data_IF_638625094992
#
_entry.id   IF_638625094992
#
_cell.length_a   1.000
_cell.length_b   1.000
_cell.length_c   1.000
_cell.angle_alpha   90.00
_cell.angle_beta   90.00
_cell.angle_gamma   90.00
#
_symmetry.space_group_name_H-M   'P 1'
#
loop_
_entity.id
_entity.type
_entity.pdbx_description
1 polymer ?
#
# COMPACT_ATOMS: atom_id res chain seq x y z
N UNK A 1 11.88 25.00 12.79
CA UNK A 1 12.56 24.09 13.56
C UNK A 1 12.46 22.53 13.05
N UNK A 2 11.42 21.99 12.27
CA UNK A 2 10.76 21.23 11.93
C UNK A 2 11.75 20.39 10.27
N UNK A 3 11.69 20.96 9.75
CA UNK A 3 12.46 20.99 8.40
C UNK A 3 13.95 20.07 8.00
N UNK A 4 15.06 20.70 9.02
CA UNK A 4 16.15 20.13 8.40
C UNK A 4 16.38 19.12 9.24
N UNK A 5 15.74 18.71 10.71
CA UNK A 5 16.05 17.03 10.87
C UNK A 5 15.11 16.18 10.18
N UNK A 6 13.88 16.73 9.22
CA UNK A 6 13.89 15.88 7.93
C UNK A 6 14.28 15.74 7.25
N UNK A 7 15.40 17.14 6.86
CA UNK A 7 16.03 17.03 5.32
C UNK A 7 17.36 16.03 5.66
N UNK A 8 17.80 15.96 6.86
CA UNK A 8 18.95 14.85 7.31
C UNK A 8 18.38 13.34 6.95
N UNK A 9 16.94 13.05 7.85
CA UNK A 9 16.59 11.85 7.86
C UNK A 9 16.12 11.69 6.25
N UNK A 10 16.10 12.13 5.29
CA UNK A 10 15.72 12.08 3.88
C UNK A 10 17.51 11.81 3.55
N UNK A 11 18.37 12.33 4.01
CA UNK A 11 19.81 12.26 2.99
C UNK A 11 20.43 10.93 3.51
N UNK A 12 20.27 10.82 4.30
CA UNK A 12 20.88 9.41 5.28
C UNK A 12 19.99 8.18 5.27
N UNK A 13 18.95 8.19 4.68
CA UNK A 13 17.80 7.47 4.54
C UNK A 13 18.07 6.77 2.80
N UNK A 14 17.80 7.88 1.78
CA UNK A 14 17.67 7.61 0.41
C UNK A 14 18.97 8.16 -0.91
N UNK A 15 20.26 8.93 -0.10
CA UNK A 15 20.97 9.72 -1.31
C UNK A 15 22.69 8.81 -1.17
N UNK A 16 22.92 8.50 0.24
CA UNK A 16 24.13 8.16 0.28
C UNK A 16 25.12 7.49 1.48
N UNK A 17 25.04 6.24 1.93
CA UNK A 17 24.47 4.78 0.78
C UNK A 17 22.91 4.56 1.00
N UNK A 18 22.45 4.58 0.11
CA UNK A 18 20.42 4.55 0.56
C UNK A 18 20.85 3.23 1.37
N UNK A 19 19.69 3.67 3.06
CA UNK A 19 19.72 2.44 3.83
C UNK A 19 18.21 2.25 3.54
N UNK A 20 17.10 1.61 4.97
CA UNK A 20 16.07 1.71 4.67
C UNK A 20 14.94 2.31 4.12
N UNK A 21 15.83 3.71 3.84
CA UNK A 21 14.49 4.48 3.53
C UNK A 21 14.35 5.27 4.73
N UNK A 22 13.33 6.44 4.59
CA UNK A 22 12.83 7.00 6.32
C UNK A 22 11.53 6.59 6.59
N UNK A 23 11.14 7.42 7.83
CA UNK A 23 10.02 6.97 8.77
C UNK A 23 8.57 7.09 7.33
N UNK A 24 9.07 8.10 6.40
CA UNK A 24 7.61 8.03 5.53
C UNK A 24 7.83 7.02 4.24
N UNK A 25 9.01 6.48 3.95
CA UNK A 25 9.12 5.05 3.27
C UNK A 25 8.17 4.01 3.72
N UNK A 26 8.95 4.14 5.22
CA UNK A 26 8.33 2.41 6.23
C UNK A 26 7.06 2.83 6.20
N UNK A 27 6.06 3.74 6.31
CA UNK A 27 4.98 4.41 6.42
C UNK A 27 4.05 4.09 5.43
N UNK A 28 4.68 4.56 4.33
CA UNK A 28 4.22 3.75 2.67
C UNK A 28 4.43 2.92 2.47
N UNK A 29 5.45 1.65 2.85
CA UNK A 29 5.42 0.38 2.88
C UNK A 29 4.05 -0.47 3.72
N UNK A 30 3.78 0.01 4.59
CA UNK A 30 3.42 -0.84 5.29
C UNK A 30 2.06 -0.37 5.29
N UNK A 31 1.08 0.47 4.57
CA UNK A 31 -0.11 1.28 3.90
C UNK A 31 -0.08 0.15 2.42
N UNK A 32 1.13 0.10 2.00
CA UNK A 32 0.54 -0.55 0.53
C UNK A 32 0.91 -2.11 0.65
N UNK A 33 1.50 -2.26 1.60
CA UNK A 33 1.63 -3.89 1.78
C UNK A 33 0.15 -4.39 2.40
N UNK A 34 -0.41 -3.53 3.20
CA UNK A 34 -1.88 -4.06 3.62
C UNK A 34 -2.95 -3.57 2.74
N UNK A 35 -2.89 -2.99 2.11
CA UNK A 35 -3.55 -2.46 0.60
C UNK A 35 -3.33 -3.72 -0.22
N UNK A 36 -1.86 -3.65 -0.15
CA UNK A 36 -1.99 -5.13 -1.39
C UNK A 36 -2.59 -6.25 -1.00
N UNK A 37 -2.28 -6.70 0.60
CA UNK A 37 -2.84 -7.82 1.34
C UNK A 37 -4.23 -8.05 1.07
N UNK A 38 -5.21 -7.15 1.90
CA UNK A 38 -6.63 -7.05 1.64
C UNK A 38 -7.39 -7.21 0.52
N UNK A 39 -6.83 -7.04 -0.54
CA UNK A 39 -7.17 -7.40 -2.43
C UNK A 39 -7.35 -9.11 -2.19
N UNK A 40 -6.24 -9.50 -2.26
CA UNK A 40 -5.71 -10.76 -1.85
C UNK A 40 -6.78 -11.68 -0.50
N UNK A 41 -6.61 -11.25 0.17
CA UNK A 41 -7.34 -11.89 1.23
C UNK A 41 -8.99 -11.93 1.26
N UNK A 42 -9.34 -10.99 0.55
CA UNK A 42 -10.87 -10.87 0.03
C UNK A 42 -11.13 -11.70 -1.20
N UNK A 43 -10.19 -12.13 -1.99
CA UNK A 43 -10.07 -12.66 -3.30
C UNK A 43 -10.43 -14.01 -2.77
N UNK A 44 -9.53 -14.20 -1.50
CA UNK A 44 -9.01 -15.50 -0.97
C UNK A 44 -10.31 -15.93 -0.24
N UNK A 45 -10.78 -15.96 0.49
CA UNK A 45 -11.94 -15.67 1.28
C UNK A 45 -13.16 -15.83 0.70
N UNK A 46 -13.50 -15.26 -0.43
CA UNK A 46 -14.33 -15.70 -1.40
C UNK A 46 -14.27 -16.87 -2.16
N UNK A 47 -13.32 -17.19 -2.49
CA UNK A 47 -13.20 -18.46 -3.49
C UNK A 47 -13.32 -19.76 -2.10
N UNK A 48 -12.57 -19.11 -1.14
CA UNK A 48 -12.28 -20.17 0.14
C UNK A 48 -14.35 -20.99 0.35
N UNK A 49 -14.92 -19.77 0.45
CA UNK A 49 -16.67 -19.92 0.55
C UNK A 49 -17.67 -20.78 -0.75
N UNK A 50 -16.99 -20.11 -2.22
CA UNK A 50 -17.37 -20.79 -3.46
C UNK A 50 -17.42 -22.34 -2.98
N UNK A 51 -15.48 -22.37 -2.36
CA UNK A 51 -15.29 -24.00 -2.82
C UNK A 51 -16.01 -24.81 -1.55
N UNK A 52 -16.49 -24.17 -0.57
CA UNK A 52 -16.96 -24.98 0.61
C UNK A 52 -18.48 -25.21 0.41
N UNK A 53 -19.14 -23.93 -0.52
CA UNK A 53 -20.57 -24.33 -0.68
C UNK A 53 -20.80 -25.47 -2.25
N UNK A 54 -19.40 -25.72 -3.17
CA UNK A 54 -19.46 -27.15 -3.87
C UNK A 54 -19.34 -28.01 -3.42
N UNK A 55 -18.20 -28.23 -1.97
CA UNK A 55 -18.03 -29.37 -1.65
C UNK A 55 -19.28 -29.65 -0.69
N UNK A 56 -19.89 -29.02 -0.41
CA UNK A 56 -21.08 -29.26 0.36
C UNK A 56 -22.46 -29.41 -0.52
N UNK A 57 -22.60 -29.23 -2.18
CA UNK A 57 -23.44 -29.14 -2.91
C UNK A 57 -23.23 -30.45 -3.47
N UNK A 58 -21.71 -31.13 -3.79
CA UNK A 58 -21.06 -31.97 -4.36
C UNK A 58 -21.44 -32.97 -3.74
N UNK A 59 -21.14 -32.89 -2.09
CA UNK A 59 -21.52 -34.28 -1.16
C UNK A 59 -23.00 -34.54 -1.13
N UNK A 60 -23.80 -33.13 -0.95
CA UNK A 60 -25.41 -33.58 -0.69
C UNK A 60 -25.76 -34.24 -1.47
N UNK A 61 -25.15 -33.70 -2.85
CA UNK A 61 -25.89 -34.62 -4.45
C UNK A 61 -25.20 -36.02 -4.69
N UNK A 62 -24.15 -36.39 -4.28
CA UNK A 62 -23.48 -37.68 -4.17
C UNK A 62 -24.04 -38.30 -3.52
N UNK A 63 -23.73 -38.00 -2.38
CA UNK A 63 -24.86 -39.28 -0.97
C UNK A 63 -25.96 -39.37 -1.33
N UNK A 64 -27.12 -38.78 -1.94
CA UNK A 64 -28.53 -38.43 -1.50
C UNK A 64 -28.55 -39.40 -2.86
N UNK A 65 -27.62 -39.94 -3.91
CA UNK A 65 -27.28 -40.58 -5.08
C UNK A 65 -26.86 -42.11 -4.90
N UNK A 66 -26.03 -42.27 -4.15
CA UNK A 66 -25.51 -43.30 -3.41
C UNK A 66 -25.54 -44.16 -2.53
N UNK A 67 -25.94 -43.43 -1.55
CA UNK A 67 -26.81 -44.39 -0.57
C UNK A 67 -28.10 -44.47 -0.35
N UNK A 68 -28.71 -44.27 -0.93
CA UNK A 68 -30.63 -45.29 -1.65
C UNK A 68 -29.71 -46.70 -2.28
N UNK A 69 -29.23 -46.34 -3.29
CA UNK A 69 -28.64 -47.82 -4.30
C UNK A 69 -27.63 -48.22 -2.88
N UNK A 70 -26.33 -48.59 -2.42
CA UNK A 70 -25.78 -49.03 -1.65
C UNK A 70 -27.14 -49.54 -0.61
N UNK A 71 -27.99 -49.08 0.01
CA UNK A 71 -29.00 -49.47 0.63
C UNK A 71 -30.10 -50.66 0.60
N UNK A 72 -30.42 -50.27 -0.80
CA UNK A 72 -30.85 -51.47 -1.61
C UNK A 72 -30.18 -52.94 -2.15
N UNK A 73 -28.79 -52.28 -2.62
CA UNK A 73 -28.07 -53.90 -3.03
C UNK A 73 -27.42 -54.33 -1.65
N UNK A 74 -27.60 -53.36 -0.31
CA UNK A 74 -27.42 -54.19 1.27
C UNK A 74 -28.64 -54.96 1.72
N UNK A 75 -29.68 -54.20 1.21
CA UNK A 75 -31.02 -55.50 1.34
C UNK A 75 -30.97 -56.33 0.51
N UNK A 76 -31.05 -56.61 -0.63
CA UNK A 76 -30.73 -57.52 -1.70
C UNK A 76 -29.85 -58.43 -1.09
N UNK A 77 -28.46 -58.30 -0.65
CA UNK A 77 -27.58 -59.23 -0.37
C UNK A 77 -27.98 -59.73 1.18
N UNK A 78 -28.46 -59.35 1.57
CA UNK A 78 -29.19 -59.79 3.42
C UNK A 78 -30.43 -60.60 3.10
N UNK A 79 -31.69 -60.07 1.95
CA UNK A 79 -32.47 -61.17 1.34
C UNK A 79 -31.98 -62.65 0.64
N UNK A 80 -30.87 -62.74 0.08
CA UNK A 80 -29.85 -63.65 -0.44
C UNK A 80 -29.56 -64.60 0.38
N UNK A 81 -28.95 -63.82 1.44
CA UNK A 81 -28.01 -64.52 2.33
C UNK A 81 -28.94 -65.25 3.30
N UNK A 82 -29.96 -64.64 3.53
CA UNK A 82 -31.17 -65.28 4.24
C UNK A 82 -31.98 -66.90 3.12
N UNK A 83 -32.10 -66.70 2.20
CA UNK A 83 -32.34 -67.53 1.30
C UNK A 83 -31.59 -68.42 0.83
N UNK A 84 -30.41 -68.30 1.28
CA UNK A 84 -29.32 -69.11 1.31
C UNK A 84 -29.53 -69.68 2.75
N UNK A 85 -29.34 -69.64 3.37
CA UNK A 85 -29.84 -69.84 5.03
C UNK A 85 -30.42 -71.08 5.34
N UNK A 86 -31.82 -70.61 4.50
CA UNK A 86 -33.16 -71.17 4.58
C UNK A 86 -32.76 -72.31 3.59
N UNK A 87 -32.38 -72.18 2.65
CA UNK A 87 -32.67 -73.64 1.39
C UNK A 87 -31.14 -74.46 1.62
N UNK A 88 -30.25 -73.81 2.67
CA UNK A 88 -29.01 -74.52 2.85
C UNK A 88 -29.28 -75.42 4.22
N UNK A 89 -30.65 -74.88 4.86
CA UNK A 89 -31.21 -76.00 5.93
C UNK A 89 -32.35 -76.84 5.29
N UNK A 90 -32.70 -76.90 4.33
CA UNK A 90 -33.64 -77.80 4.02
C UNK A 90 -33.19 -78.74 3.00
N UNK A 91 -31.95 -78.26 2.24
CA UNK A 91 -31.07 -79.47 1.98
C UNK A 91 -30.51 -80.12 3.09
N UNK A 92 -30.30 -79.84 4.43
CA UNK A 92 -29.46 -80.10 5.28
C UNK A 92 -30.97 -81.48 5.95
N UNK A 93 -32.05 -81.01 5.92
CA UNK A 93 -32.96 -81.48 5.99
C UNK A 93 -33.65 -82.47 5.38
N UNK A 94 -33.79 -82.38 3.75
CA UNK A 94 -33.43 -83.60 2.58
C UNK A 94 -32.50 -84.71 2.91
N UNK A 95 -31.29 -84.51 3.05
CA UNK A 95 -30.11 -85.31 3.52
C UNK A 95 -30.19 -86.56 4.75
N UNK A 96 -31.18 -85.35 5.88
CA UNK A 96 -31.45 -86.88 7.04
C UNK A 96 -32.53 -87.73 6.42
N UNK A 97 -33.12 -86.98 5.77
CA UNK A 97 -34.64 -87.61 5.34
C UNK A 97 -34.02 -89.03 4.42
N UNK A 98 -33.28 -88.52 3.26
CA UNK A 98 -32.11 -89.90 2.27
C UNK A 98 -31.52 -90.51 2.65
N UNK A 99 -31.74 -91.06 4.01
CA UNK A 99 -30.85 -91.44 4.99
C UNK A 99 -30.40 -92.86 4.34
N UNK A 100 -29.81 -93.31 3.87
CA UNK A 100 -29.52 -94.93 2.88
C UNK A 100 -30.04 -96.11 3.35
N UNK A 101 -30.47 -96.14 4.35
CA UNK A 101 -30.55 -97.40 5.87
C UNK A 101 -31.62 -98.22 5.45
N UNK A 102 -32.33 -97.88 4.12
CA UNK A 102 -33.54 -98.26 3.90
C UNK A 102 -33.86 -97.92 2.57
N UNK A 103 -32.88 -98.00 1.29
CA UNK A 103 -33.10 -97.73 0.05
C UNK A 103 -32.20 -98.22 -0.79
N UNK A 104 -33.01 -98.85 -1.65
CA UNK A 104 -32.33 -99.68 -2.84
C UNK A 104 -31.11 -99.64 -3.81
N UNK A 105 -30.42 -100.25 -3.97
CA UNK A 105 -29.41 -100.23 -4.67
C UNK A 105 -29.20 -98.64 -5.74
N UNK A 106 -30.27 -98.30 -6.52
CA UNK A 106 -29.87 -97.33 -7.07
C UNK A 106 -30.09 -95.67 -6.14
N UNK A 107 -30.76 -95.60 -5.07
CA UNK A 107 -30.23 -94.45 -4.14
C UNK A 107 -29.19 -94.52 -3.58
N UNK A 108 -27.92 -95.47 -3.99
CA UNK A 108 -26.77 -95.05 -3.01
C UNK A 108 -26.16 -94.58 -4.13
N UNK A 109 -26.27 -94.71 -5.29
CA UNK A 109 -25.66 -94.28 -6.22
C UNK A 109 -26.03 -92.54 -6.55
N UNK A 110 -26.95 -92.07 -6.14
CA UNK A 110 -27.76 -91.24 -6.10
C UNK A 110 -27.17 -90.17 -5.02
N UNK A 111 -27.27 -90.93 -3.65
CA UNK A 111 -26.64 -90.09 -2.60
C UNK A 111 -25.00 -89.63 -2.73
N UNK A 112 -24.13 -90.49 -3.29
CA UNK A 112 -22.82 -90.26 -3.31
C UNK A 112 -22.53 -89.01 -4.27
N UNK A 113 -23.38 -88.60 -5.11
CA UNK A 113 -23.28 -87.21 -6.36
C UNK A 113 -23.61 -86.47 -5.19
N UNK A 114 -24.99 -86.53 -5.21
CA UNK A 114 -24.99 -85.55 -3.54
C UNK A 114 -24.34 -85.05 -2.69
N UNK A 115 -23.41 -85.73 -2.55
CA UNK A 115 -23.11 -85.60 -1.15
C UNK A 115 -21.77 -84.33 -1.46
N UNK A 116 -20.85 -84.71 -2.43
CA UNK A 116 -19.89 -84.27 -3.43
C UNK A 116 -20.21 -82.90 -3.38
N UNK A 117 -21.20 -82.28 -4.33
CA UNK A 117 -21.69 -80.97 -4.59
C UNK A 117 -21.97 -80.04 -3.37
N UNK A 118 -22.77 -80.88 -2.55
CA UNK A 118 -23.03 -80.12 -1.51
C UNK A 118 -22.29 -79.73 -0.18
N UNK A 119 -21.09 -80.04 -0.16
CA UNK A 119 -20.17 -79.30 0.70
C UNK A 119 -19.68 -77.24 0.18
N UNK A 120 -20.37 -77.36 -0.69
CA UNK A 120 -20.09 -76.05 -1.18
C UNK A 120 -21.18 -75.15 -0.63
N UNK A 121 -22.62 -75.44 -0.55
CA UNK A 121 -23.44 -75.03 -0.07
C UNK A 121 -23.70 -74.77 1.47
N UNK A 122 -22.31 -75.57 2.14
CA UNK A 122 -22.44 -75.20 3.68
C UNK A 122 -21.89 -73.41 4.07
N UNK A 123 -20.91 -73.66 3.19
CA UNK A 123 -19.90 -72.29 3.26
C UNK A 123 -20.82 -71.20 3.73
N UNK A 124 -20.62 -70.39 4.36
CA UNK A 124 -20.59 -68.85 5.08
C UNK A 124 -20.74 -68.00 3.91
N UNK A 125 -21.58 -67.82 2.96
CA UNK A 125 -21.59 -66.51 2.51
C UNK A 125 -21.27 -65.28 2.87
N UNK A 126 -20.03 -64.53 2.62
CA UNK A 126 -19.57 -62.81 2.62
C UNK A 126 -20.41 -61.90 2.60
N UNK A 127 -21.31 -62.09 3.19
CA UNK A 127 -22.32 -60.78 3.33
C UNK A 127 -21.87 -59.02 3.45
N UNK A 128 -20.25 -59.09 3.47
CA UNK A 128 -19.23 -57.89 3.87
C UNK A 128 -19.37 -56.90 2.51
N UNK A 129 -20.35 -56.13 2.18
CA UNK A 129 -20.26 -55.02 1.33
C UNK A 129 -19.20 -54.10 1.34
N UNK A 130 -18.05 -54.01 0.32
CA UNK A 130 -17.14 -52.23 0.48
C UNK A 130 -18.17 -51.61 1.14
N UNK A 131 -17.60 -50.47 1.37
CA UNK A 131 -18.21 -49.01 1.63
C UNK A 131 -18.62 -48.40 0.36
N UNK A 132 -19.73 -48.29 -0.53
CA UNK A 132 -19.96 -47.88 -1.77
C UNK A 132 -21.01 -46.51 -1.77
N UNK A 133 -20.51 -46.02 -0.25
CA UNK A 133 -21.22 -44.56 0.06
C UNK A 133 -20.21 -43.80 -0.45
N UNK A 134 -20.52 -42.59 -0.90
CA UNK A 134 -20.23 -41.22 -1.27
C UNK A 134 -19.33 -40.87 -0.20
N UNK A 135 -17.77 -41.11 0.10
CA UNK A 135 -17.45 -40.36 1.56
C UNK A 135 -17.21 -38.75 1.35
N UNK A 136 -17.72 -38.00 1.94
CA UNK A 136 -17.67 -36.77 1.89
C UNK A 136 -15.95 -36.15 2.77
N UNK A 137 -15.58 -36.84 3.54
CA UNK A 137 -14.50 -36.90 4.10
C UNK A 137 -13.74 -36.84 3.32
N UNK A 138 -13.23 -37.64 1.76
CA UNK A 138 -12.56 -38.09 1.10
C UNK A 138 -12.69 -36.40 0.10
N UNK A 139 -13.55 -35.70 0.32
CA UNK A 139 -13.21 -34.47 -0.68
C UNK A 139 -11.78 -33.94 -0.05
N UNK A 140 -10.74 -33.54 -0.95
CA UNK A 140 -9.74 -32.62 -0.59
C UNK A 140 -10.32 -31.11 0.06
N UNK A 141 -9.45 -30.83 1.22
CA UNK A 141 -9.62 -29.36 1.71
C UNK A 141 -8.23 -28.66 1.20
N UNK A 142 -9.05 -27.04 0.96
CA UNK A 142 -8.43 -26.52 0.30
C UNK A 142 -7.08 -26.08 1.33
N UNK A 143 -5.61 -25.89 1.45
CA UNK A 143 -4.67 -25.67 1.69
C UNK A 143 -4.14 -24.89 1.26
N UNK A 144 -4.21 -23.21 1.96
CA UNK A 144 -3.78 -22.19 1.32
C UNK A 144 -2.07 -22.44 0.83
N UNK A 145 -1.78 -22.02 -0.23
CA UNK A 145 -0.49 -21.95 -0.60
C UNK A 145 0.43 -20.54 -0.86
N UNK A 146 -0.13 -19.97 -0.61
CA UNK A 146 0.31 -18.48 -1.14
C UNK A 146 0.45 -17.85 0.16
N UNK A 147 1.71 -17.34 0.75
CA UNK A 147 2.47 -16.80 1.28
C UNK A 147 2.23 -15.10 1.04
N UNK A 148 0.82 -15.06 0.54
CA UNK A 148 0.71 -13.30 0.07
C UNK A 148 1.77 -12.36 -0.51
N UNK A 149 1.56 -11.09 -0.78
CA UNK A 149 2.14 -10.64 -1.79
C UNK A 149 4.01 -10.82 -1.43
N UNK A 150 5.06 -10.25 -1.94
CA UNK A 150 6.70 -10.15 -1.93
C UNK A 150 6.33 -9.35 -1.31
N UNK A 151 6.89 -9.51 0.05
CA UNK A 151 7.57 -8.25 0.75
C UNK A 151 8.90 -7.34 0.15
N UNK A 152 9.97 -7.79 -0.16
CA UNK A 152 10.82 -7.50 -0.73
C UNK A 152 10.79 -6.64 -1.74
N UNK A 153 9.83 -7.07 -2.65
CA UNK A 153 9.43 -6.86 -3.82
C UNK A 153 8.66 -4.86 -3.72
N UNK A 154 7.77 -5.28 -2.73
CA UNK A 154 7.11 -4.32 -2.11
C UNK A 154 7.65 -2.94 -1.57
N UNK A 155 8.87 -3.71 -0.76
CA UNK A 155 9.90 -2.86 -0.28
C UNK A 155 10.43 -2.13 -0.74
N UNK A 156 11.32 -2.87 -1.59
CA UNK A 156 11.87 -1.82 -2.68
C UNK A 156 11.04 -0.76 -4.07
N UNK A 157 10.10 -1.07 -3.81
CA UNK A 157 9.49 -0.25 -4.73
C UNK A 157 8.81 0.60 -4.00
N UNK A 158 8.41 0.91 -2.69
CA UNK A 158 7.87 1.70 -2.16
C UNK A 158 9.18 2.93 -1.45
N UNK A 159 9.88 1.92 -1.31
CA UNK A 159 11.32 2.92 -0.85
C UNK A 159 11.84 3.69 -1.79
N UNK A 160 12.01 2.97 -3.26
CA UNK A 160 11.94 4.08 -4.45
C UNK A 160 11.21 4.85 -4.96
N UNK A 161 9.89 4.64 -4.49
CA UNK A 161 8.83 5.67 -4.94
C UNK A 161 9.14 7.06 -3.50
N UNK A 162 8.99 6.56 -2.54
CA UNK A 162 8.68 7.21 -1.26
C UNK A 162 10.03 8.12 -1.49
N UNK A 163 11.26 7.91 -1.51
CA UNK A 163 12.67 8.72 -1.60
C UNK A 163 12.45 9.85 -2.71
N UNK A 164 11.81 9.69 -4.01
CA UNK A 164 11.51 10.32 -4.86
C UNK A 164 10.17 11.40 -4.84
N UNK A 165 9.63 11.00 -3.93
CA UNK A 165 8.45 11.73 -3.15
C UNK A 165 8.82 12.70 -2.45
N UNK A 166 9.92 12.48 -1.29
CA UNK A 166 10.53 12.91 -0.67
C UNK A 166 11.24 14.16 -1.15
N UNK A 167 12.16 13.63 -2.33
CA UNK A 167 13.10 14.71 -3.09
C UNK A 167 12.32 15.63 -3.86
N UNK A 168 10.90 15.09 -4.31
CA UNK A 168 9.86 16.05 -4.99
C UNK A 168 9.46 17.30 -3.78
N UNK A 169 9.42 16.68 -2.61
CA UNK A 169 8.82 17.67 -1.36
C UNK A 169 9.83 18.61 -1.09
N UNK A 170 11.13 17.72 -1.11
CA UNK A 170 12.39 18.59 -0.52
C UNK A 170 12.78 19.93 -1.86
N UNK A 171 12.99 19.94 -2.44
CA UNK A 171 12.84 19.93 -3.96
C UNK A 171 11.95 21.48 -4.00
N UNK A 172 10.81 21.22 -3.89
CA UNK A 172 9.29 22.05 -3.70
C UNK A 172 9.74 23.55 -2.57
N UNK A 173 10.02 22.71 -1.45
CA UNK A 173 10.37 23.66 0.02
C UNK A 173 11.52 24.43 -0.40
N UNK A 174 12.17 24.05 -0.58
CA UNK A 174 13.41 25.02 -1.34
C UNK A 174 13.44 25.70 -2.39
N UNK A 175 12.39 25.63 -3.36
CA UNK A 175 11.78 26.77 -4.23
C UNK A 175 11.44 27.44 -3.77
N UNK A 176 10.11 27.55 -3.04
CA UNK A 176 9.59 28.15 -2.35
C UNK A 176 10.28 29.14 -1.62
N UNK A 177 11.30 28.32 -0.67
CA UNK A 177 12.15 29.57 0.27
C UNK A 177 12.67 30.46 -1.09
N UNK A 178 13.15 29.57 -1.81
CA UNK A 178 14.27 30.65 -2.73
C UNK A 178 13.09 31.81 -3.34
N UNK A 179 12.43 31.63 -3.56
CA UNK A 179 11.23 32.62 -4.66
C UNK A 179 10.99 32.96 -3.00
N UNK A 180 10.33 33.42 -1.87
CA UNK A 180 10.16 34.09 -0.87
C UNK A 180 11.65 34.92 -0.71
N UNK A 181 12.69 34.32 -0.63
CA UNK A 181 13.80 34.99 -0.17
C UNK A 181 14.67 36.14 -1.56
N UNK A 182 14.13 36.00 -3.05
CA UNK A 182 14.20 36.69 -3.44
C UNK A 182 13.21 37.68 -3.53
N UNK A 183 11.63 37.63 -3.60
CA UNK A 183 10.86 38.82 -3.26
C UNK A 183 10.85 39.39 -2.33
N UNK A 184 11.26 39.10 -1.52
CA UNK A 184 11.97 39.61 0.15
C UNK A 184 13.15 41.05 -0.13
N UNK A 185 13.97 40.67 -0.95
CA UNK A 185 15.19 41.11 -1.18
C UNK A 185 15.26 42.24 -2.53
N UNK A 186 13.77 41.87 -3.93
CA UNK A 186 13.31 42.67 -4.43
C UNK A 186 12.43 43.64 -3.70
N UNK A 187 11.79 43.67 -3.06
CA UNK A 187 10.83 44.40 -2.05
C UNK A 187 11.24 45.58 -1.19
N UNK A 188 12.21 45.22 -0.71
CA UNK A 188 13.09 45.79 0.27
C UNK A 188 13.82 46.75 -0.81
N UNK A 189 14.72 46.27 -1.57
CA UNK A 189 15.46 46.61 -2.83
C UNK A 189 14.53 48.13 -3.45
N UNK A 190 13.23 47.92 -3.78
CA UNK A 190 12.56 48.65 -4.17
C UNK A 190 12.17 49.87 -3.62
N UNK A 191 11.62 49.57 -2.31
CA UNK A 191 11.69 50.42 -1.23
C UNK A 191 12.45 51.21 -1.00
N UNK A 192 13.94 51.32 -0.78
CA UNK A 192 14.98 51.76 -0.53
C UNK A 192 15.01 52.77 -1.99
N UNK A 193 15.08 52.56 -3.04
CA UNK A 193 15.01 52.72 -4.46
C UNK A 193 13.76 54.34 -4.56
N UNK A 194 12.98 53.79 -4.51
CA UNK A 194 11.59 54.78 -4.65
C UNK A 194 11.82 55.80 -3.14
N UNK A 195 12.32 55.55 -1.96
CA UNK A 195 12.97 56.20 -1.22
C UNK A 195 13.93 57.47 -1.40
N UNK A 196 14.58 56.30 -2.14
CA UNK A 196 16.11 57.36 -2.78
C UNK A 196 15.99 58.77 -4.19
N UNK A 197 15.00 57.90 -4.96
CA UNK A 197 14.41 58.66 -5.53
C UNK A 197 13.38 59.81 -5.27
N UNK A 198 12.81 59.60 -4.40
CA UNK A 198 12.10 60.76 -3.86
C UNK A 198 12.81 61.90 -3.26
N UNK A 199 14.04 61.23 -2.14
CA UNK A 199 15.10 62.57 -1.76
C UNK A 199 16.39 62.72 -2.73
N UNK A 200 16.05 61.93 -3.89
CA UNK A 200 17.17 62.72 -4.83
C UNK A 200 16.42 63.94 -5.41
N UNK A 201 14.95 63.64 -6.10
CA UNK A 201 14.22 64.09 -6.93
C UNK A 201 13.41 65.32 -6.40
N UNK A 202 13.82 65.40 -5.07
CA UNK A 202 12.55 66.61 -4.19
C UNK A 202 12.55 67.83 -4.37
N UNK A 203 14.24 68.11 -5.18
CA UNK A 203 13.73 69.61 -5.70
C UNK A 203 13.44 69.76 -6.66
N UNK A 204 12.82 68.63 -7.84
CA UNK A 204 11.82 68.53 -9.31
C UNK A 204 10.40 68.35 -8.93
N UNK A 205 10.37 68.33 -7.47
CA UNK A 205 9.25 67.60 -7.07
C UNK A 205 8.18 68.05 -6.32
N UNK A 206 9.07 69.38 -5.30
CA UNK A 206 8.32 70.60 -4.55
C UNK A 206 8.82 71.82 -5.74
N UNK A 207 7.38 72.46 -5.37
CA UNK A 207 7.11 73.34 -6.20
C UNK A 207 8.02 74.71 -5.52
N UNK A 208 9.11 75.62 -6.18
CA UNK A 208 10.00 76.52 -6.49
C UNK A 208 10.13 77.18 -4.59
N UNK A 209 8.84 77.13 -3.57
CA UNK A 209 8.32 77.59 -2.72
C UNK A 209 9.07 76.50 -1.34
N UNK A 210 9.76 77.26 -0.89
CA UNK A 210 10.40 76.79 0.82
C UNK A 210 10.03 77.39 1.57
N UNK A 211 8.86 77.42 2.58
CA UNK A 211 8.30 77.94 3.76
C UNK A 211 9.27 77.61 4.74
N UNK A 212 9.84 78.75 5.12
CA UNK A 212 10.70 78.81 6.42
C UNK A 212 9.67 79.53 7.54
N UNK A 213 9.98 78.39 8.78
CA UNK A 213 9.33 79.38 9.90
C UNK A 213 10.31 79.57 11.04
N UNK A 214 10.63 81.29 11.13
CA UNK A 214 11.35 81.47 12.28
C UNK A 214 10.62 82.08 13.32
N UNK A 215 11.46 82.11 14.18
CA UNK A 215 10.72 82.72 15.75
C UNK A 215 11.33 84.14 15.59
N UNK A 216 10.80 85.39 15.83
CA UNK A 216 11.24 86.58 15.78
C UNK A 216 10.81 86.97 17.42
N UNK A 217 11.87 88.11 17.74
CA UNK A 217 11.46 88.68 18.99
C UNK A 217 10.48 89.65 19.28
N UNK A 218 10.52 90.65 20.32
CA UNK A 218 8.91 90.93 20.76
C UNK A 218 9.19 92.69 19.94
N UNK A 219 10.51 92.68 19.38
CA UNK A 219 10.69 94.09 18.48
C UNK A 219 10.44 93.92 16.89
N UNK A 220 10.11 92.08 16.43
CA UNK A 220 10.21 92.13 15.60
C UNK A 220 11.13 91.67 14.40
N UNK A 221 12.10 91.81 15.08
CA UNK A 221 13.93 91.35 14.69
C UNK A 221 13.89 89.72 14.65
N UNK A 222 14.07 89.52 13.13
CA UNK A 222 14.25 88.14 13.03
C UNK A 222 16.05 87.49 13.43
N UNK A 223 16.21 86.76 14.15
CA UNK A 223 17.69 86.46 15.03
C UNK A 223 19.05 86.02 14.52
N UNK A 224 18.08 85.02 12.77
CA UNK A 224 19.04 84.65 12.20
C UNK A 224 19.30 85.15 11.10
N UNK A 225 20.93 85.75 10.25
CA UNK A 225 21.29 86.38 9.44
C UNK A 225 20.92 85.50 8.45
N UNK A 226 20.39 85.92 7.24
CA UNK A 226 20.29 85.63 5.68
C UNK A 226 21.24 84.31 5.42
N UNK A 227 22.69 85.07 5.55
CA UNK A 227 24.23 84.13 5.46
C UNK A 227 24.16 82.66 5.94
N UNK A 228 23.85 82.97 7.67
CA UNK A 228 23.37 81.99 8.50
C UNK A 228 22.16 80.79 8.08
N UNK A 229 20.89 81.47 7.91
CA UNK A 229 20.07 80.54 7.28
C UNK A 229 20.28 79.71 6.06
N UNK A 230 21.16 80.26 5.04
CA UNK A 230 21.36 80.09 3.61
C UNK A 230 22.35 78.75 3.87
N UNK A 231 23.19 78.65 4.46
CA UNK A 231 24.40 77.76 5.36
C UNK A 231 23.85 76.50 6.08
N UNK A 232 22.73 76.73 6.69
CA UNK A 232 21.98 75.58 7.50
C UNK A 232 21.04 74.87 6.02
N UNK A 233 20.06 75.54 5.20
CA UNK A 233 19.59 74.90 4.12
C UNK A 233 20.30 74.23 3.23
N UNK A 234 21.75 74.88 3.05
CA UNK A 234 22.78 74.54 2.10
C UNK A 234 22.99 72.83 2.99
N UNK A 235 23.76 72.69 4.09
CA UNK A 235 24.12 71.66 4.44
C UNK A 235 22.49 70.73 4.91
N UNK A 236 21.53 71.06 5.21
CA UNK A 236 20.33 69.91 5.53
C UNK A 236 20.11 69.10 3.75
N UNK A 237 20.38 70.42 2.74
CA UNK A 237 19.87 69.87 1.55
C UNK A 237 20.74 69.01 1.27
N UNK A 238 22.30 69.36 1.17
CA UNK A 238 23.73 68.20 0.99
C UNK A 238 23.34 66.58 1.77
N UNK A 239 22.62 66.77 3.08
CA UNK A 239 22.47 65.47 4.22
C UNK A 239 21.57 64.52 3.10
N UNK A 240 20.49 65.40 2.74
CA UNK A 240 19.23 64.72 2.43
C UNK A 240 19.71 64.45 1.22
N UNK A 241 20.62 64.81 -0.02
CA UNK A 241 21.14 64.43 -0.98
C UNK A 241 22.05 63.27 -0.97
N UNK A 242 23.15 63.18 0.10
CA UNK A 242 23.64 62.01 0.48
C UNK A 242 22.53 60.77 1.20
N UNK A 243 22.10 61.43 1.88
CA UNK A 243 21.07 60.02 2.35
C UNK A 243 19.95 59.30 1.52
N UNK A 244 20.16 60.42 0.44
CA UNK A 244 18.85 59.40 -1.08
C UNK A 244 20.00 58.66 -1.80
N UNK A 245 21.21 59.05 -2.10
CA UNK A 245 22.44 58.37 -2.55
C UNK A 245 22.82 57.44 -1.62
N UNK A 246 22.62 57.02 -0.84
CA UNK A 246 23.31 55.89 0.08
C UNK A 246 21.92 55.01 0.32
N UNK A 247 20.86 55.24 0.10
CA UNK A 247 19.71 54.61 -0.23
C UNK A 247 19.92 54.13 -1.68
N UNK A 248 20.06 54.36 -2.22
CA UNK A 248 20.75 53.87 -3.94
C UNK A 248 21.31 52.98 -3.76
N UNK A 249 22.77 53.69 -3.02
CA UNK A 249 23.44 52.54 -3.11
C UNK A 249 23.05 51.05 -2.31
N UNK A 250 22.44 51.45 -1.27
CA UNK A 250 21.59 50.09 -0.41
C UNK A 250 21.06 49.22 -1.54
N UNK A 251 20.01 50.01 -2.04
CA UNK A 251 18.81 49.12 -3.05
C UNK A 251 20.02 48.29 -3.97
N UNK A 252 21.33 49.04 -4.81
CA UNK A 252 22.03 47.91 -5.56
C UNK A 252 22.45 46.77 -4.66
N UNK A 253 22.78 47.34 -3.89
CA UNK A 253 23.63 46.64 -3.29
C UNK A 253 22.58 45.12 -1.91
N UNK A 254 21.42 45.52 -1.94
CA UNK A 254 20.11 44.52 -1.44
C UNK A 254 20.34 43.28 -2.81
N UNK A 255 20.51 43.63 -4.66
CA UNK A 255 20.31 42.49 -5.10
C UNK A 255 21.32 41.60 -5.34
N UNK A 256 22.76 42.04 -4.32
CA UNK A 256 23.92 40.80 -4.89
C UNK A 256 23.77 39.84 -3.84
N UNK A 257 22.90 39.61 -2.72
CA UNK A 257 22.91 38.41 -2.32
C UNK A 257 21.99 37.36 -2.97
N UNK A 258 20.76 37.69 -3.11
CA UNK A 258 19.98 36.97 -4.08
C UNK A 258 20.49 36.56 -5.26
N UNK A 259 21.39 37.03 -6.00
CA UNK A 259 21.79 36.59 -7.70
C UNK A 259 22.90 36.18 -7.14
N UNK A 260 24.06 35.59 -6.12
CA UNK A 260 24.59 35.23 -5.63
C UNK A 260 24.07 33.28 -5.08
N UNK A 261 23.08 33.77 -4.86
CA UNK A 261 22.64 32.52 -4.17
C UNK A 261 21.97 31.61 -5.25
N UNK A 262 20.85 32.07 -6.43
CA UNK A 262 20.61 31.89 -7.61
C UNK A 262 21.92 31.39 -8.04
N UNK A 263 22.74 32.00 -8.54
CA UNK A 263 23.85 31.49 -9.19
C UNK A 263 24.24 30.28 -8.48
N UNK A 264 24.50 30.20 -7.44
CA UNK A 264 25.42 29.20 -6.89
C UNK A 264 24.57 28.15 -6.56
N UNK A 265 23.18 27.81 -6.59
CA UNK A 265 21.96 26.89 -6.71
C UNK A 265 21.74 26.22 -8.09
N UNK A 266 22.10 27.34 -8.96
CA UNK A 266 22.31 27.14 -10.24
C UNK A 266 23.14 25.96 -10.69
N UNK A 267 24.59 26.35 -10.25
CA UNK A 267 25.79 25.68 -10.61
C UNK A 267 25.83 23.90 -10.00
N UNK A 268 24.84 23.97 -8.79
CA UNK A 268 24.78 22.93 -7.90
C UNK A 268 23.62 21.84 -8.16
N UNK A 269 22.33 22.29 -8.73
CA UNK A 269 21.34 21.16 -9.39
C UNK A 269 21.93 20.63 -10.70
N UNK A 270 22.68 19.31 -10.16
CA UNK A 270 22.55 18.63 -11.05
C UNK A 270 21.23 18.03 -11.38
N UNK A 271 20.32 17.90 -12.75
CA UNK A 271 19.10 17.78 -12.97
C UNK A 271 19.89 15.95 -13.28
N UNK A 272 19.21 15.13 -12.11
CA UNK A 272 19.35 13.76 -12.66
C UNK A 272 18.90 13.33 -13.67
N UNK A 273 19.39 13.80 -14.79
CA UNK A 273 19.36 12.82 -16.37
C UNK A 273 18.60 11.46 -16.13
N UNK A 274 19.15 11.02 -15.14
CA UNK A 274 18.92 9.36 -14.42
C UNK A 274 17.80 8.58 -14.92
N UNK A 275 17.17 9.00 -15.78
CA UNK A 275 15.94 7.83 -17.12
C UNK A 275 16.76 7.86 -18.20
N UNK A 276 17.97 6.93 -18.24
CA UNK A 276 18.63 5.98 -19.55
C UNK A 276 17.87 4.64 -18.89
N UNK A 277 16.59 5.08 -19.77
CA UNK A 277 15.64 3.65 -20.25
C UNK A 277 16.31 2.45 -19.55
N UNK A 278 15.47 1.72 -18.85
CA UNK A 278 15.58 0.31 -18.75
C UNK A 278 15.97 -0.80 -19.87
#
# INVERSE_FOLDING_TARGET
>A
ALYIPTYYSYVEGCIDPPQNGTLLTENYYSLSYDYAAAEGDKAMLAGLDRYHEWRVSNCSTNLQRTAPVYQDISDELDALARAHADASRDVLLLRKCLRPDTATAAAASLSSELTSDLTECDAPVNTSLAAGVFECAALPQCERTCDGPSRPLIHAFCRQCGCHAEWLFHGLVMHLLLALFVFICMNLARTYAVSAMRLLWWRRLLSEKLEFIAYCTEEGEYSVSTQALREAISRAVSSHQMRGAAYLLLAAVLNIPWVQVVNYVSDHIHYFSGYSKP
#
